data_IF_421556266933
#
_entry.id   IF_421556266933
#
_cell.length_a   1.000
_cell.length_b   1.000
_cell.length_c   1.000
_cell.angle_alpha   90.00
_cell.angle_beta   90.00
_cell.angle_gamma   90.00
#
_symmetry.space_group_name_H-M   'P 1'
#
loop_
_entity.id
_entity.type
_entity.pdbx_description
1 polymer ?
#
# COMPACT_ATOMS: atom_id res chain seq x y z
N UNK A 1 -1.21 -29.09 -5.45
CA UNK A 1 -0.59 -29.58 -3.99
C UNK A 1 -0.71 -28.89 -2.75
N UNK A 2 -1.02 -27.42 -2.74
CA UNK A 2 -0.41 -26.58 -1.58
C UNK A 2 -2.08 -26.46 -1.05
N UNK A 3 -2.80 -26.74 -1.85
CA UNK A 3 -3.89 -26.72 -1.20
C UNK A 3 -4.90 -28.41 -0.22
N UNK A 4 -4.34 -29.03 -1.37
CA UNK A 4 -4.19 -30.71 -1.14
C UNK A 4 -3.60 -31.16 0.41
N UNK A 5 -2.50 -30.18 0.66
CA UNK A 5 -2.14 -30.09 2.23
C UNK A 5 -2.72 -29.65 3.72
N UNK A 6 -3.62 -28.67 3.06
CA UNK A 6 -4.37 -27.36 3.96
C UNK A 6 -4.23 -26.46 3.95
N UNK A 7 -3.32 -26.19 3.14
CA UNK A 7 -2.17 -25.05 3.15
C UNK A 7 -3.17 -23.75 1.89
N UNK A 8 -3.50 -22.87 2.45
CA UNK A 8 -4.19 -21.89 1.41
C UNK A 8 -3.02 -20.78 0.45
N UNK A 9 -3.03 -21.29 -0.99
CA UNK A 9 -1.98 -20.36 -1.29
C UNK A 9 -2.77 -18.85 -1.32
N UNK A 10 -1.02 -18.12 -1.10
CA UNK A 10 -1.52 -16.59 -1.67
C UNK A 10 -0.06 -16.39 -2.80
N UNK A 11 -0.82 -15.12 -3.86
CA UNK A 11 -0.25 -14.64 -4.81
C UNK A 11 -0.16 -13.63 -4.82
N UNK A 12 0.92 -12.91 -5.43
CA UNK A 12 1.13 -11.04 -6.08
C UNK A 12 0.08 -10.77 -7.35
N UNK A 13 -1.11 -9.96 -6.91
CA UNK A 13 -2.10 -9.85 -8.26
C UNK A 13 -1.62 -9.50 -9.21
N UNK A 14 -0.30 -9.29 -9.90
CA UNK A 14 0.10 -8.54 -11.51
C UNK A 14 -0.21 -9.37 -12.33
N UNK A 15 0.03 -10.63 -11.99
CA UNK A 15 -0.07 -11.56 -12.95
C UNK A 15 -1.43 -11.91 -13.43
N UNK A 16 -2.65 -12.06 -13.11
CA UNK A 16 -3.61 -12.27 -13.25
C UNK A 16 -4.37 -10.38 -13.72
N UNK A 17 -3.99 -9.55 -13.77
CA UNK A 17 -3.89 -8.52 -14.54
C UNK A 17 -3.44 -8.53 -16.15
N UNK A 18 -2.79 -9.47 -16.46
CA UNK A 18 -1.86 -9.74 -17.27
C UNK A 18 -2.56 -10.76 -18.42
N UNK A 19 -2.40 -11.69 -17.41
CA UNK A 19 -3.56 -13.17 -17.73
C UNK A 19 -5.10 -13.25 -17.22
N UNK A 20 -5.90 -12.74 -17.63
CA UNK A 20 -7.40 -12.82 -16.34
C UNK A 20 -7.99 -14.05 -16.65
N UNK A 21 -7.60 -15.01 -18.02
CA UNK A 21 -7.92 -16.15 -18.47
C UNK A 21 -7.42 -17.29 -17.42
N UNK A 22 -6.50 -16.97 -16.55
CA UNK A 22 -5.96 -17.58 -15.74
C UNK A 22 -6.14 -18.44 -14.36
N UNK A 23 -7.05 -17.01 -14.01
CA UNK A 23 -7.81 -16.59 -13.04
C UNK A 23 -9.16 -18.27 -12.85
N UNK A 24 -9.23 -18.77 -14.17
CA UNK A 24 -9.93 -19.89 -14.11
C UNK A 24 -9.95 -21.43 -13.70
N UNK A 25 -8.17 -21.03 -13.55
CA UNK A 25 -7.34 -22.21 -13.62
C UNK A 25 -6.73 -22.67 -12.00
N UNK A 26 -6.86 -21.56 -11.25
CA UNK A 26 -6.73 -21.67 -9.98
C UNK A 26 -7.30 -22.08 -9.09
N UNK A 27 -6.69 -22.70 -8.19
CA UNK A 27 -7.90 -23.65 -7.12
C UNK A 27 -8.67 -21.96 -6.09
N UNK A 28 -10.11 -22.53 -5.87
CA UNK A 28 -11.02 -21.34 -5.22
C UNK A 28 -10.78 -20.92 -4.02
N UNK A 29 -9.83 -21.59 -2.86
CA UNK A 29 -9.65 -21.35 -1.77
C UNK A 29 -8.23 -20.41 -1.63
N UNK A 30 -7.36 -20.10 -2.92
CA UNK A 30 -6.41 -19.68 -3.21
C UNK A 30 -6.59 -17.71 -3.32
N UNK A 31 -5.71 -17.39 -2.65
CA UNK A 31 -6.34 -15.54 -2.32
C UNK A 31 -5.41 -15.03 -3.17
N UNK A 32 -5.61 -13.90 -3.76
CA UNK A 32 -4.92 -12.49 -4.49
C UNK A 32 -4.68 -11.37 -3.90
N UNK A 33 -3.48 -11.17 -3.92
CA UNK A 33 -3.12 -10.29 -2.88
C UNK A 33 -3.15 -8.75 -3.80
N UNK A 34 -3.73 -8.83 -3.79
CA UNK A 34 -3.98 -7.25 -5.02
C UNK A 34 -3.66 -5.68 -4.83
N UNK A 35 -2.35 -5.63 -5.47
CA UNK A 35 -1.21 -4.56 -4.63
C UNK A 35 -1.62 -3.29 -6.08
N UNK A 36 -1.34 -2.17 -5.47
CA UNK A 36 -0.84 -1.32 -6.51
C UNK A 36 -0.75 0.37 -5.85
N UNK A 37 -0.08 0.90 -5.97
CA UNK A 37 0.48 2.04 -5.44
C UNK A 37 0.10 3.63 -6.25
N UNK A 38 -0.46 3.40 -7.08
CA UNK A 38 -1.04 4.88 -7.45
C UNK A 38 -1.72 5.35 -6.44
N UNK A 39 -1.85 6.95 -6.22
CA UNK A 39 -2.52 7.57 -5.91
C UNK A 39 -4.40 7.57 -5.82
N UNK A 40 -4.19 7.23 -6.98
CA UNK A 40 -5.91 6.52 -7.50
C UNK A 40 -5.87 5.46 -8.34
N UNK A 41 -5.71 4.38 -7.07
CA UNK A 41 -5.36 3.18 -8.06
C UNK A 41 -6.80 3.02 -8.41
N UNK A 42 -6.31 1.99 -9.65
CA UNK A 42 -7.79 1.67 -11.21
C UNK A 42 -8.33 0.79 -9.76
N UNK A 43 -9.80 1.31 -10.47
CA UNK A 43 -11.00 0.72 -10.03
C UNK A 43 -11.31 -1.31 -10.36
N UNK A 44 -10.78 -1.08 -11.90
CA UNK A 44 -11.15 -2.04 -12.64
C UNK A 44 -10.09 -3.25 -12.25
N UNK A 45 -9.09 -2.79 -11.62
CA UNK A 45 -7.94 -4.22 -11.10
C UNK A 45 -8.75 -4.99 -10.18
N UNK A 46 -9.05 -4.08 -9.06
CA UNK A 46 -9.79 -5.01 -7.86
C UNK A 46 -11.39 -5.32 -8.26
N UNK A 47 -12.17 -5.02 -8.87
CA UNK A 47 -13.31 -5.11 -9.73
C UNK A 47 -13.25 -6.51 -10.46
N UNK A 48 -12.71 -6.76 -11.23
CA UNK A 48 -12.24 -7.50 -12.45
C UNK A 48 -12.09 -8.85 -11.14
N UNK A 49 -11.05 -8.87 -10.57
CA UNK A 49 -10.67 -10.10 -9.66
C UNK A 49 -11.94 -10.25 -8.95
N UNK A 50 -12.62 -9.19 -8.43
CA UNK A 50 -13.53 -9.63 -7.66
C UNK A 50 -14.57 -10.52 -8.19
N UNK A 51 -15.03 -10.12 -9.41
CA UNK A 51 -15.79 -11.06 -10.47
C UNK A 51 -15.19 -11.97 -11.75
N UNK A 52 -14.22 -12.38 -11.06
CA UNK A 52 -13.41 -13.25 -10.99
C UNK A 52 -14.11 -14.86 -10.48
N UNK A 53 -14.41 -14.22 -9.23
CA UNK A 53 -14.84 -15.19 -8.03
C UNK A 53 -13.85 -15.59 -6.70
N UNK A 54 -12.64 -15.07 -6.95
CA UNK A 54 -11.12 -15.37 -6.70
C UNK A 54 -11.19 -14.47 -5.32
N UNK A 55 -11.38 -15.22 -4.20
CA UNK A 55 -10.76 -13.82 -2.94
C UNK A 55 -9.44 -13.21 -3.09
N UNK A 56 -9.41 -11.71 -2.49
CA UNK A 56 -8.37 -11.27 -2.54
C UNK A 56 -8.56 -9.71 -1.37
N UNK A 57 -7.08 -9.75 -1.10
CA UNK A 57 -6.36 -8.88 -0.23
C UNK A 57 -6.80 -7.57 -0.97
N UNK A 58 -6.77 -6.39 -0.27
CA UNK A 58 -6.49 -4.96 -1.16
C UNK A 58 -5.43 -4.89 -0.73
N UNK A 59 -3.69 -4.63 -1.47
CA UNK A 59 -2.63 -4.59 -0.97
C UNK A 59 -2.26 -2.90 -1.33
N UNK A 60 -2.24 -1.91 -0.63
CA UNK A 60 -1.91 -0.44 -0.75
C UNK A 60 -0.27 -0.60 -0.48
N UNK A 61 0.22 0.61 -0.34
CA UNK A 61 1.39 0.78 0.22
C UNK A 61 1.77 1.94 0.69
N UNK A 62 3.13 1.57 1.67
CA UNK A 62 3.33 3.39 2.75
C UNK A 62 4.30 3.97 1.68
N UNK A 63 4.70 3.99 0.28
CA UNK A 63 5.28 4.77 -0.45
C UNK A 63 6.53 5.22 0.17
N UNK A 64 7.54 4.07 0.66
CA UNK A 64 8.88 4.76 1.28
C UNK A 64 9.84 3.80 0.78
N UNK A 65 9.50 3.43 -0.33
CA UNK A 65 10.97 2.69 -1.27
C UNK A 65 11.49 3.71 -1.76
N UNK A 66 12.74 3.71 -2.20
CA UNK A 66 13.95 4.08 -2.98
C UNK A 66 13.75 5.39 -2.81
N UNK A 67 13.52 6.24 -1.23
CA UNK A 67 13.83 7.41 -0.80
C UNK A 67 13.72 7.71 0.49
N UNK A 68 14.37 8.63 0.88
CA UNK A 68 14.88 9.43 2.58
C UNK A 68 13.00 9.37 2.97
N UNK A 69 12.36 10.22 2.59
CA UNK A 69 11.00 10.74 2.93
C UNK A 69 9.89 9.67 1.93
N UNK A 70 8.90 9.49 2.52
CA UNK A 70 7.72 8.59 2.50
C UNK A 70 7.55 9.56 1.78
N UNK A 71 6.47 9.24 0.65
CA UNK A 71 5.36 10.07 -0.34
C UNK A 71 4.39 10.08 0.66
N UNK A 72 3.85 10.74 1.59
CA UNK A 72 2.88 10.30 2.78
C UNK A 72 1.21 10.85 2.09
N UNK A 73 1.27 11.96 1.75
CA UNK A 73 -0.04 12.31 0.73
C UNK A 73 0.18 11.07 -0.22
N UNK A 74 0.53 10.81 -1.18
CA UNK A 74 0.11 9.74 -1.68
C UNK A 74 -0.19 8.32 -0.87
N UNK A 75 0.62 8.17 -0.31
CA UNK A 75 0.29 6.96 0.35
C UNK A 75 -1.24 7.15 1.26
N UNK A 76 -1.56 8.05 1.64
CA UNK A 76 -2.57 8.46 2.74
C UNK A 76 -3.87 8.21 1.05
N UNK A 77 -3.40 8.97 -0.06
CA UNK A 77 -4.21 8.76 -1.15
C UNK A 77 -4.77 7.14 -1.88
N UNK A 78 -3.27 6.58 -1.45
CA UNK A 78 -3.52 4.94 -2.03
C UNK A 78 -4.25 4.57 -1.06
N UNK A 79 -3.83 4.66 -0.10
CA UNK A 79 -4.59 3.67 1.08
C UNK A 79 -6.03 3.85 1.07
N UNK A 80 -6.86 4.91 0.87
CA UNK A 80 -8.10 5.57 1.46
C UNK A 80 -8.50 5.38 0.06
N UNK A 81 -8.17 5.19 -0.98
CA UNK A 81 -8.57 4.82 -2.19
C UNK A 81 -9.13 3.38 -2.99
N UNK A 82 -7.63 2.65 -1.74
CA UNK A 82 -7.92 1.11 -1.96
C UNK A 82 -8.50 0.31 -1.26
N UNK A 83 -8.71 1.12 0.01
CA UNK A 83 -9.93 0.51 1.19
C UNK A 83 -11.50 0.70 0.81
N UNK A 84 -11.39 1.86 0.46
CA UNK A 84 -12.74 2.34 -0.41
C UNK A 84 -13.17 0.84 -1.53
N UNK A 85 -12.10 1.04 -2.38
CA UNK A 85 -12.72 -0.26 -3.81
C UNK A 85 -12.69 -1.70 -2.97
N UNK A 86 -11.93 -2.12 -1.57
CA UNK A 86 -11.93 -3.35 -1.27
C UNK A 86 -13.19 -2.97 -0.30
N UNK A 87 -13.67 -2.38 0.01
CA UNK A 87 -15.12 -2.03 0.77
C UNK A 87 -16.67 -2.90 -0.68
N UNK A 88 -16.61 -1.75 -1.21
CA UNK A 88 -16.82 -1.68 -2.59
C UNK A 88 -17.16 -3.26 -3.13
N UNK A 89 -16.29 -3.96 -3.70
CA UNK A 89 -15.70 -5.31 -3.95
C UNK A 89 -15.70 -6.30 -2.67
N UNK A 90 -16.13 -5.85 -1.65
CA UNK A 90 -15.71 -7.49 -0.98
C UNK A 90 -14.58 -7.99 -0.36
N UNK A 91 -13.33 -7.48 -0.39
CA UNK A 91 -12.11 -8.17 -0.29
C UNK A 91 -12.46 -8.52 0.90
N UNK A 92 -11.45 -9.46 1.53
CA UNK A 92 -11.43 -9.99 2.76
C UNK A 92 -10.96 -9.41 3.67
N UNK A 93 -10.17 -8.22 3.45
CA UNK A 93 -9.41 -7.39 4.13
C UNK A 93 -8.12 -6.34 3.42
N UNK A 94 -7.10 -6.07 4.38
CA UNK A 94 -6.35 -4.55 3.98
C UNK A 94 -4.77 -5.89 4.20
N UNK A 95 -3.72 -5.42 3.52
CA UNK A 95 -2.42 -5.89 3.60
C UNK A 95 -1.67 -4.69 3.15
N UNK A 96 -1.55 -3.37 4.24
CA UNK A 96 -1.18 -2.46 4.07
C UNK A 96 0.71 -2.74 3.77
N UNK A 97 1.34 -2.46 2.37
CA UNK A 97 2.58 -2.58 2.42
C UNK A 97 3.66 -1.82 2.89
N UNK A 98 4.90 -1.87 3.19
CA UNK A 98 5.84 -1.16 2.95
C UNK A 98 7.29 -2.11 2.58
N UNK A 99 7.71 -1.46 1.21
CA UNK A 99 8.83 -2.76 0.50
C UNK A 99 9.86 -1.50 0.65
N UNK A 100 10.92 -2.22 0.89
CA UNK A 100 12.61 -2.27 0.80
C UNK A 100 13.39 -2.20 -0.29
N UNK A 101 12.78 -1.87 -2.10
CA UNK A 101 13.33 -2.01 -3.27
C UNK A 101 14.66 -1.55 -3.21
N UNK A 102 15.46 -2.11 -3.54
CA UNK A 102 17.41 -1.68 -3.76
C UNK A 102 17.55 -1.62 -2.41
N UNK A 103 17.25 -2.22 -1.05
CA UNK A 103 17.60 -2.12 0.37
C UNK A 103 16.94 -1.11 1.05
N UNK A 104 16.41 -0.76 2.28
CA UNK A 104 15.78 -0.10 2.65
C UNK A 104 16.70 0.86 3.22
N UNK A 105 16.61 1.97 1.95
CA UNK A 105 17.60 3.58 1.89
C UNK A 105 17.17 4.36 3.94
N UNK A 106 16.02 3.99 3.51
CA UNK A 106 14.90 5.50 4.56
C UNK A 106 15.10 4.85 6.11
N UNK A 107 14.68 5.39 7.18
CA UNK A 107 14.76 5.25 8.66
C UNK A 107 12.87 4.71 8.57
N UNK A 108 13.03 3.44 8.61
CA UNK A 108 11.72 2.51 8.74
C UNK A 108 10.37 3.12 10.01
N UNK A 109 11.49 4.53 10.52
CA UNK A 109 10.02 5.15 11.58
C UNK A 109 9.74 5.82 10.72
N UNK A 110 10.15 6.04 9.57
CA UNK A 110 9.37 7.45 9.01
C UNK A 110 8.18 6.32 8.12
N UNK A 111 8.26 5.75 7.91
CA UNK A 111 6.53 4.65 7.00
C UNK A 111 5.51 4.93 8.23
N UNK A 112 5.87 4.80 9.61
CA UNK A 112 4.75 4.53 10.58
C UNK A 112 3.66 5.74 10.33
N UNK A 113 3.66 6.30 9.82
CA UNK A 113 2.00 6.95 9.46
C UNK A 113 1.09 6.68 8.23
N UNK A 114 2.26 6.10 7.50
CA UNK A 114 1.43 5.28 6.32
C UNK A 114 0.97 4.16 6.71
N UNK A 115 1.30 3.61 7.89
CA UNK A 115 1.26 2.13 8.91
C UNK A 115 -0.09 2.38 9.40
N UNK A 116 -0.17 3.12 9.89
CA UNK A 116 -1.31 4.08 11.18
C UNK A 116 -2.73 4.56 9.87
N UNK A 117 -2.42 5.31 8.85
CA UNK A 117 -3.28 5.60 7.42
C UNK A 117 -3.76 4.03 7.31
N UNK A 118 -3.51 3.44 7.30
CA UNK A 118 -3.56 1.97 6.80
C UNK A 118 -4.54 1.35 7.89
N UNK A 119 -4.55 1.28 8.79
CA UNK A 119 -5.36 1.08 10.48
C UNK A 119 -6.40 1.48 10.41
N UNK A 120 -6.47 2.85 10.18
CA UNK A 120 -7.51 3.86 10.30
C UNK A 120 -8.57 3.61 8.80
N UNK A 121 -8.16 3.14 7.77
CA UNK A 121 -9.33 2.81 6.59
C UNK A 121 -9.52 1.54 6.73
N UNK A 122 -8.32 0.66 7.34
CA UNK A 122 -9.03 -0.53 7.17
C UNK A 122 -10.06 -0.90 8.24
N UNK A 123 -10.24 -0.04 8.85
CA UNK A 123 -11.45 -0.09 10.31
C UNK A 123 -12.59 0.53 9.96
N UNK A 124 -12.33 2.01 9.67
CA UNK A 124 -13.43 2.49 9.36
C UNK A 124 -13.89 3.02 7.70
N UNK A 125 -14.84 2.73 7.39
CA UNK A 125 -15.04 2.89 5.79
C UNK A 125 -14.91 4.63 5.48
N UNK A 126 -15.86 5.45 6.49
CA UNK A 126 -15.91 6.96 6.42
C UNK A 126 -14.21 7.68 6.60
N UNK A 127 -14.34 8.73 5.18
CA UNK A 127 -13.23 8.87 5.21
C UNK A 127 -12.86 10.11 5.75
N UNK A 128 -11.29 9.89 6.45
CA UNK A 128 -11.26 11.02 7.21
C UNK A 128 -10.20 11.85 5.99
N UNK A 129 -9.71 13.09 6.77
CA UNK A 129 -8.90 14.62 5.57
C UNK A 129 -7.60 13.99 6.31
N UNK A 130 -6.87 14.11 5.10
CA UNK A 130 -5.44 14.15 5.82
C UNK A 130 -4.70 15.04 6.68
N UNK A 131 -4.91 15.89 7.04
CA UNK A 131 -4.48 17.16 8.09
C UNK A 131 -5.46 16.49 9.36
N UNK A 132 -6.40 16.40 9.19
CA UNK A 132 -7.11 15.87 10.46
C UNK A 132 -6.48 14.32 11.04
N UNK A 133 -6.39 13.62 10.21
CA UNK A 133 -5.16 12.44 10.21
C UNK A 133 -3.67 12.30 10.49
N UNK A 134 -3.40 13.51 9.90
CA UNK A 134 -1.86 14.13 10.71
C UNK A 134 -2.28 14.12 12.08
N UNK A 135 -2.88 15.24 12.36
CA UNK A 135 -3.16 15.92 13.86
C UNK A 135 -3.45 14.77 14.48
N UNK A 136 -4.24 13.64 14.02
CA UNK A 136 -4.49 12.43 15.23
C UNK A 136 -3.31 11.48 15.35
N UNK A 137 -2.63 10.98 14.36
CA UNK A 137 -1.64 10.61 14.63
C UNK A 137 -0.18 11.05 15.30
N UNK A 138 -0.30 12.53 15.06
CA UNK A 138 0.63 12.86 15.97
C UNK A 138 0.49 13.35 17.32
N UNK A 139 -0.74 13.50 18.01
CA UNK A 139 -1.12 13.83 19.39
C UNK A 139 -1.35 12.23 19.58
N UNK A 140 -1.81 10.92 18.98
CA UNK A 140 -2.23 9.66 19.79
C UNK A 140 -0.73 8.72 19.41
N UNK A 141 -0.10 8.94 18.43
CA UNK A 141 1.26 8.07 18.36
C UNK A 141 2.62 8.74 19.10
N UNK A 142 2.78 9.94 18.91
CA UNK A 142 4.01 10.31 18.64
C UNK A 142 3.96 11.74 20.66
N UNK A 143 2.85 11.52 20.47
CA UNK A 143 2.73 12.44 21.94
C UNK A 143 2.64 13.78 21.64
N UNK A 144 2.64 14.27 20.61
CA UNK A 144 2.79 15.80 20.02
C UNK A 144 1.47 16.47 20.73
N UNK A 145 1.65 17.00 21.54
CA UNK A 145 0.74 18.30 22.39
C UNK A 145 0.21 19.44 20.96
N UNK A 146 1.16 19.79 20.21
CA UNK A 146 0.49 20.63 19.25
C UNK A 146 0.08 19.88 17.79
N UNK A 147 -0.01 18.71 17.83
CA UNK A 147 -0.57 17.96 16.42
C UNK A 147 -0.07 18.28 15.19
N UNK A 148 1.13 19.29 15.48
CA UNK A 148 1.54 19.23 13.80
C UNK A 148 2.85 18.16 13.22
N UNK A 149 3.44 17.36 13.85
CA UNK A 149 4.73 16.73 13.81
C UNK A 149 4.39 15.97 12.47
N UNK A 150 3.21 15.16 12.55
CA UNK A 150 3.38 14.56 11.34
C UNK A 150 3.01 15.36 10.04
N UNK A 151 2.20 16.11 10.32
CA UNK A 151 1.83 17.33 8.99
C UNK A 151 3.26 17.89 8.41
N UNK A 152 4.12 18.14 9.68
CA UNK A 152 5.36 19.18 9.35
C UNK A 152 6.24 17.61 8.62
N UNK A 153 6.45 16.91 8.82
CA UNK A 153 7.24 15.41 8.19
C UNK A 153 6.45 15.41 6.75
N UNK A 154 4.89 15.54 6.38
CA UNK A 154 4.85 15.44 5.03
C UNK A 154 4.79 16.82 3.90
N UNK A 155 5.50 17.49 4.36
CA UNK A 155 5.82 18.79 3.71
C UNK A 155 7.31 18.62 3.65
N UNK A 156 8.29 17.56 4.15
CA UNK A 156 9.59 17.51 3.59
C UNK A 156 9.66 16.89 2.16
N UNK A 157 8.55 15.92 2.16
CA UNK A 157 8.32 15.25 0.66
C UNK A 157 8.44 15.99 -0.40
N UNK A 158 8.02 17.38 -0.23
CA UNK A 158 7.93 18.15 -1.68
C UNK A 158 9.37 18.79 -1.65
N UNK A 159 10.38 18.55 -0.56
CA UNK A 159 11.93 18.85 -0.81
C UNK A 159 12.47 17.91 -0.90
N UNK A 160 12.04 16.55 -1.19
CA UNK A 160 12.89 15.74 -1.79
C UNK A 160 13.01 15.53 -3.44
N UNK A 161 14.18 15.04 -3.82
CA UNK A 161 14.35 14.96 -5.23
C UNK A 161 15.38 14.00 -5.73
N UNK A 162 15.44 13.27 -4.46
CA UNK A 162 16.26 11.70 -4.56
C UNK A 162 15.79 11.03 -4.55
N UNK A 163 16.11 10.32 -5.55
CA UNK A 163 15.45 8.61 -6.04
C UNK A 163 16.92 7.40 -6.00
N UNK A 164 16.47 6.44 -5.06
CA UNK A 164 17.54 5.69 -4.71
C UNK A 164 17.94 4.60 -5.84
N UNK A 165 16.31 4.49 -6.59
CA UNK A 165 16.60 3.51 -7.35
C UNK A 165 17.59 4.05 -8.65
N UNK A 166 17.78 4.97 -8.98
CA UNK A 166 18.58 5.82 -9.96
C UNK A 166 19.96 5.97 -9.75
N UNK A 167 20.16 5.93 -8.16
CA UNK A 167 21.52 5.97 -7.50
C UNK A 167 22.38 4.85 -7.88
N UNK A 168 21.39 3.50 -7.17
CA UNK A 168 21.89 2.38 -7.68
C UNK A 168 22.35 1.90 -9.17
N UNK A 169 20.78 2.16 -10.02
CA UNK A 169 21.36 2.25 -11.41
C UNK A 169 22.29 2.70 -12.28
N UNK A 170 22.87 3.86 -11.64
CA UNK A 170 23.88 4.71 -12.33
C UNK A 170 25.16 4.32 -11.72
N UNK A 171 25.32 3.50 -10.36
CA UNK A 171 26.33 2.73 -10.23
C UNK A 171 26.67 1.35 -10.69
N UNK A 172 25.55 0.96 -11.21
CA UNK A 172 25.72 -0.66 -11.44
C UNK A 172 25.92 -0.51 -13.34
N UNK A 173 25.51 0.89 -13.53
CA UNK A 173 25.51 0.70 -15.04
C UNK A 173 26.75 1.48 -15.65
N UNK A 174 27.62 1.92 -15.09
CA UNK A 174 29.04 2.62 -15.22
C UNK A 174 30.19 1.53 -15.58
N UNK A 175 30.01 0.15 -15.85
CA UNK A 175 30.59 -1.18 -16.32
C UNK A 175 31.06 -1.16 -17.63
#
# INVERSE_FOLDING_TARGET
YLVAQGVTPQFWGDIMWRFPESCAELPKETICLNWGYLPHQRENEIRDIAASGITQYACPGVCGWNRWMPLMYNSYLNIRTMCHHAHKYNAIGLLNTDWGDYGHVNDPRLTIPGILYGAAFGWNAEPVEFDELNEAVSRLYYGDATGQFVGLMAKLQDYEVFDWRNTVNWIECDE
#
